data_IF_340329849523
#
_entry.id   IF_340329849523
#
_cell.length_a   1.000
_cell.length_b   1.000
_cell.length_c   1.000
_cell.angle_alpha   90.00
_cell.angle_beta   90.00
_cell.angle_gamma   90.00
#
_symmetry.space_group_name_H-M   'P 1'
#
loop_
_entity.id
_entity.type
_entity.pdbx_description
1 polymer ?
#
# COMPACT_ATOMS: atom_id res chain seq x y z
N UNK A 1 -9.58 10.92 -16.81
CA UNK A 1 -8.62 10.24 -16.29
C UNK A 1 -7.12 9.93 -16.99
N UNK A 2 -6.22 9.85 -17.07
CA UNK A 2 -5.14 9.17 -17.48
C UNK A 2 -5.54 7.62 -17.90
N UNK A 3 -4.77 7.42 -19.33
CA UNK A 3 -4.55 5.89 -19.50
C UNK A 3 -3.31 5.12 -18.97
N UNK A 4 -3.49 4.38 -18.01
CA UNK A 4 -2.23 3.89 -17.33
C UNK A 4 -2.60 2.39 -17.45
N UNK A 5 -1.10 1.53 -17.23
CA UNK A 5 -0.26 0.13 -18.29
C UNK A 5 0.31 0.04 -16.71
N UNK A 6 0.30 -0.75 -15.80
CA UNK A 6 1.22 -1.71 -15.16
C UNK A 6 2.04 -3.08 -15.54
N UNK A 7 3.38 -2.72 -14.91
CA UNK A 7 3.64 -4.28 -15.94
C UNK A 7 4.54 -4.92 -14.68
N UNK A 8 4.42 -5.82 -14.18
CA UNK A 8 5.16 -6.92 -13.66
C UNK A 8 5.69 -8.35 -14.27
N UNK A 9 6.37 -8.27 -13.49
CA UNK A 9 7.68 -9.75 -13.87
C UNK A 9 7.04 -11.00 -13.32
N UNK A 10 6.18 -11.19 -12.24
CA UNK A 10 6.29 -11.71 -10.92
C UNK A 10 5.14 -12.35 -12.33
N UNK A 11 4.15 -13.66 -11.57
CA UNK A 11 2.86 -14.33 -12.15
C UNK A 11 1.98 -14.14 -11.05
N UNK A 12 2.29 -13.55 -9.83
CA UNK A 12 1.11 -13.16 -9.36
C UNK A 12 1.78 -11.57 -8.66
N UNK A 13 0.81 -10.46 -8.61
CA UNK A 13 1.19 -9.54 -8.43
C UNK A 13 1.14 -8.91 -6.69
N UNK A 14 1.78 -8.00 -6.14
CA UNK A 14 1.84 -7.66 -4.69
C UNK A 14 2.92 -9.10 -3.70
N UNK A 15 3.29 -10.22 -4.06
CA UNK A 15 3.82 -11.10 -3.14
C UNK A 15 4.21 -10.40 -2.19
N UNK A 16 5.16 -9.32 -2.25
CA UNK A 16 5.56 -8.57 -1.01
C UNK A 16 4.73 -8.56 0.32
N UNK A 17 3.59 -7.75 -0.55
CA UNK A 17 2.36 -7.09 0.70
C UNK A 17 1.70 -8.52 0.78
N UNK A 18 1.33 -9.93 0.49
CA UNK A 18 0.91 -10.67 0.47
C UNK A 18 1.57 -11.70 2.20
N UNK A 19 3.04 -11.59 1.94
CA UNK A 19 3.57 -12.35 2.91
C UNK A 19 4.30 -11.54 4.34
N UNK A 20 4.24 -9.83 3.88
CA UNK A 20 4.38 -8.86 5.00
C UNK A 20 3.45 -8.72 6.58
N UNK A 21 3.97 -8.66 7.26
CA UNK A 21 3.62 -8.63 8.56
C UNK A 21 2.85 -10.13 9.19
N UNK A 22 3.55 -10.88 8.51
CA UNK A 22 2.73 -12.40 8.60
C UNK A 22 2.27 -12.97 8.24
N UNK A 23 1.98 -12.24 7.26
CA UNK A 23 0.36 -12.44 6.31
C UNK A 23 -0.77 -11.20 6.65
N UNK A 24 -0.48 -10.29 7.37
CA UNK A 24 -1.83 -9.68 7.79
C UNK A 24 -1.44 -8.20 7.43
N UNK A 25 -0.05 -7.73 6.44
CA UNK A 25 0.26 -6.24 6.10
C UNK A 25 0.09 -6.00 7.65
N UNK A 26 1.83 -5.06 7.54
CA UNK A 26 1.61 -3.96 8.47
C UNK A 26 1.52 -2.91 7.92
N UNK A 27 0.41 -1.90 7.18
CA UNK A 27 -0.28 -1.68 6.12
C UNK A 27 0.53 -0.12 6.48
N UNK A 28 0.56 0.34 7.31
CA UNK A 28 1.08 1.38 7.71
C UNK A 28 1.47 1.67 9.08
N UNK A 29 1.62 3.11 9.75
CA UNK A 29 1.95 3.58 11.40
C UNK A 29 1.15 4.51 11.20
N UNK A 30 0.77 5.01 12.47
CA UNK A 30 -0.16 6.17 13.19
C UNK A 30 0.81 7.59 13.53
N UNK A 31 2.07 7.01 13.52
CA UNK A 31 3.17 8.25 14.20
C UNK A 31 4.51 8.33 12.58
N UNK A 32 4.08 8.73 11.58
CA UNK A 32 4.78 8.69 11.09
C UNK A 32 5.18 10.21 11.11
N UNK A 33 7.03 10.52 10.20
CA UNK A 33 7.38 11.76 10.52
C UNK A 33 8.39 11.26 8.94
N UNK A 34 9.16 12.17 8.62
CA UNK A 34 10.50 12.28 7.97
C UNK A 34 11.53 11.64 9.15
N UNK A 35 11.73 11.94 10.23
CA UNK A 35 12.19 10.88 10.68
C UNK A 35 12.20 9.65 10.79
N UNK A 36 11.56 8.91 10.50
CA UNK A 36 11.54 7.52 10.68
C UNK A 36 11.98 6.95 9.15
N UNK A 37 12.72 7.43 7.98
CA UNK A 37 13.01 6.90 7.33
C UNK A 37 14.74 7.58 6.64
N UNK A 38 15.36 6.54 6.56
CA UNK A 38 16.62 6.88 5.80
C UNK A 38 16.77 7.46 5.11
N UNK A 39 17.74 8.99 4.74
CA UNK A 39 18.09 8.91 3.17
C UNK A 39 19.11 9.92 2.96
N UNK A 40 19.85 10.45 2.16
CA UNK A 40 21.10 11.01 1.97
C UNK A 40 20.27 12.38 1.75
N UNK A 41 19.40 12.79 1.61
CA UNK A 41 18.42 13.75 1.44
C UNK A 41 17.47 14.10 2.20
N UNK A 42 17.86 14.01 3.51
CA UNK A 42 16.55 14.40 4.85
C UNK A 42 15.25 14.73 4.38
N UNK A 43 15.24 15.71 3.85
CA UNK A 43 14.17 16.32 2.84
C UNK A 43 12.90 16.06 2.11
N UNK A 44 13.38 14.70 1.40
CA UNK A 44 12.87 14.47 -0.21
C UNK A 44 11.81 14.09 0.16
N UNK A 45 11.14 13.40 1.38
CA UNK A 45 10.22 12.67 1.73
C UNK A 45 8.89 13.30 2.08
N UNK A 46 9.52 14.81 2.82
CA UNK A 46 8.64 15.69 3.70
C UNK A 46 7.09 15.79 2.79
N UNK A 47 7.23 16.14 1.67
CA UNK A 47 5.98 16.70 0.44
C UNK A 47 5.60 15.62 0.24
N UNK A 48 5.98 14.69 -0.05
CA UNK A 48 5.09 12.87 0.33
C UNK A 48 4.22 12.93 0.89
N UNK A 49 4.66 12.72 1.96
CA UNK A 49 4.46 12.29 3.53
C UNK A 49 3.10 13.20 4.15
N UNK A 50 3.38 15.06 3.73
CA UNK A 50 2.54 15.71 4.03
C UNK A 50 0.92 16.06 2.45
N UNK A 51 1.19 15.32 1.92
CA UNK A 51 0.30 15.05 1.17
C UNK A 51 -0.60 13.97 0.73
N UNK A 52 -0.18 12.81 1.27
CA UNK A 52 -0.47 11.34 1.64
C UNK A 52 -0.54 10.72 2.99
N UNK A 53 -1.31 11.03 3.68
CA UNK A 53 -0.78 10.54 5.24
C UNK A 53 -1.34 9.33 5.59
N UNK A 54 -0.80 8.65 6.53
CA UNK A 54 -1.81 6.80 7.55
C UNK A 54 -3.40 7.32 7.40
N UNK A 55 -4.06 8.71 7.88
CA UNK A 55 -4.89 8.99 7.68
C UNK A 55 -6.04 8.45 6.88
N UNK A 56 -5.28 9.24 5.71
CA UNK A 56 -5.60 9.13 4.15
C UNK A 56 -5.72 7.64 3.76
N UNK A 57 -4.97 6.84 3.90
CA UNK A 57 -5.01 5.30 3.97
C UNK A 57 -5.97 4.24 4.65
N UNK A 58 -6.02 5.16 5.76
CA UNK A 58 -6.68 4.14 6.59
C UNK A 58 -8.50 4.58 6.58
N UNK A 59 -8.63 5.80 5.96
CA UNK A 59 -9.89 6.65 5.38
C UNK A 59 -10.55 5.19 3.99
N UNK A 60 -9.32 4.64 3.31
CA UNK A 60 -9.24 3.98 2.03
C UNK A 60 -9.61 2.98 2.17
N UNK A 61 -9.27 2.34 3.99
CA UNK A 61 -9.42 0.62 3.90
C UNK A 61 -10.91 0.58 4.60
N UNK A 62 -11.01 1.54 5.44
CA UNK A 62 -12.40 2.05 5.49
C UNK A 62 -13.66 1.72 4.85
N UNK A 63 -13.21 3.00 3.65
CA UNK A 63 -13.84 2.60 2.83
C UNK A 63 -14.40 1.75 2.06
N UNK A 64 -13.27 0.47 1.61
CA UNK A 64 -13.67 -0.64 1.18
C UNK A 64 -13.90 -1.86 2.42
N UNK A 65 -14.16 -1.33 3.60
CA UNK A 65 -14.80 -2.49 4.62
C UNK A 65 -13.87 -3.16 5.41
N UNK A 66 -12.86 -2.81 5.01
CA UNK A 66 -11.09 -3.80 6.02
C UNK A 66 -11.43 -3.58 7.33
N UNK A 67 -11.54 -4.30 7.89
CA UNK A 67 -11.20 -4.48 9.44
C UNK A 67 -9.74 -4.18 9.80
N UNK A 68 -8.87 -3.40 10.04
CA UNK A 68 -7.63 -3.56 11.03
C UNK A 68 -7.72 -3.31 12.28
N UNK A 69 -6.19 -3.22 12.97
CA UNK A 69 -6.32 -2.69 14.59
C UNK A 69 -5.20 -2.39 14.46
N UNK A 70 -4.49 -1.91 15.68
CA UNK A 70 -3.00 -1.26 16.40
C UNK A 70 -2.79 -2.28 16.41
N UNK A 71 -1.18 -2.66 17.00
CA UNK A 71 -0.66 -3.60 17.36
C UNK A 71 0.36 -3.19 18.44
N UNK A 72 1.73 -2.64 17.81
CA UNK A 72 2.75 -2.24 19.15
C UNK A 72 3.04 -0.79 18.01
N UNK A 73 3.22 0.09 19.32
CA UNK A 73 4.13 1.67 18.65
C UNK A 73 3.57 1.98 17.21
N UNK A 74 2.17 2.26 17.18
CA UNK A 74 1.37 2.82 16.02
C UNK A 74 1.14 1.87 14.83
N UNK A 75 1.72 0.61 14.57
CA UNK A 75 1.65 -0.38 13.81
C UNK A 75 0.15 -0.95 13.68
N UNK A 76 -0.08 -0.56 12.12
CA UNK A 76 -1.80 -1.17 11.65
C UNK A 76 -1.73 -2.11 10.76
N UNK A 77 -2.14 -3.24 10.91
CA UNK A 77 -2.51 -4.64 10.59
C UNK A 77 -4.00 -4.63 10.04
N UNK A 78 -4.00 -5.45 9.31
CA UNK A 78 -5.39 -5.96 8.49
C UNK A 78 -5.67 -7.26 10.02
N UNK A 79 -6.70 -7.21 9.84
CA UNK A 79 -8.07 -8.33 11.20
C UNK A 79 -7.80 -9.68 10.35
N UNK A 80 -7.49 -9.95 9.40
CA UNK A 80 -7.80 -11.08 8.81
C UNK A 80 -6.30 -11.59 7.94
N UNK A 81 -6.39 -10.99 6.55
CA UNK A 81 -4.97 -11.17 5.84
C UNK A 81 -4.53 -10.00 4.85
N UNK A 82 -3.78 -9.98 5.24
CA UNK A 82 -2.99 -9.03 3.98
C UNK A 82 -3.72 -9.04 2.32
N UNK A 83 -4.22 -10.29 1.98
CA UNK A 83 -5.08 -10.71 0.84
C UNK A 83 -6.31 -8.95 0.96
N UNK A 84 -7.15 -8.90 1.80
CA UNK A 84 -7.60 -7.84 1.97
C UNK A 84 -7.73 -6.52 1.01
N UNK A 85 -5.87 -6.20 1.67
CA UNK A 85 -5.19 -4.89 0.96
C UNK A 85 -5.22 -5.17 -0.66
N UNK A 86 -4.63 -6.26 -0.73
CA UNK A 86 -4.14 -6.33 -2.43
C UNK A 86 -5.60 -6.51 -3.21
N UNK A 87 -6.71 -6.96 -2.65
CA UNK A 87 -7.87 -6.68 -3.23
C UNK A 87 -8.36 -5.35 -3.60
N UNK A 88 -8.38 -4.32 -2.69
CA UNK A 88 -8.79 -3.41 -2.26
C UNK A 88 -7.49 -2.50 -3.73
N UNK A 89 -6.72 -2.49 -3.57
CA UNK A 89 -5.66 -2.17 -4.52
C UNK A 89 -5.91 -2.33 -5.88
N UNK A 90 -6.12 -3.77 -6.36
CA UNK A 90 -6.88 -4.06 -7.70
C UNK A 90 -8.26 -3.27 -8.16
N UNK A 91 -8.98 -3.63 -7.18
CA UNK A 91 -10.53 -2.82 -7.49
C UNK A 91 -10.46 -1.32 -7.52
N UNK A 92 -9.38 -0.86 -6.61
CA UNK A 92 -9.08 0.99 -6.94
C UNK A 92 -8.45 0.79 -8.67
N UNK A 93 -7.25 -0.10 -9.15
CA UNK A 93 -7.10 -0.09 -10.32
C UNK A 93 -8.06 -0.34 -11.26
N UNK A 94 -9.32 -1.42 -11.82
CA UNK A 94 -10.26 -1.58 -11.84
C UNK A 94 -10.86 0.30 -11.84
N UNK A 95 -11.06 0.50 -10.53
CA UNK A 95 -12.60 1.76 -10.98
C UNK A 95 -11.56 2.88 -11.61
N UNK A 96 -9.86 2.56 -11.30
CA UNK A 96 -9.38 4.05 -12.46
C UNK A 96 -9.10 3.52 -14.23
N UNK A 97 -9.44 2.41 -14.51
CA UNK A 97 -9.56 1.69 -16.04
C UNK A 97 -8.16 1.10 -15.95
N UNK A 98 -7.39 0.78 -14.87
CA UNK A 98 -5.86 0.55 -15.04
C UNK A 98 -5.39 -0.96 -15.96
N UNK A 99 -4.84 -1.02 -16.81
CA UNK A 99 -4.55 -2.13 -17.28
C UNK A 99 -3.43 -2.79 -16.71
N UNK A 100 -3.35 -4.18 -16.56
CA UNK A 100 -2.30 -5.02 -15.64
C UNK A 100 -1.70 -6.25 -16.45
N UNK A 101 -0.28 -5.64 -16.97
CA UNK A 101 0.00 -7.28 -17.71
C UNK A 101 1.51 -7.49 -16.82
N UNK A 102 0.74 -9.04 -16.42
CA UNK A 102 1.95 -9.88 -15.83
C UNK A 102 1.64 -11.68 -15.90
N UNK A 103 2.45 -12.03 -15.86
CA UNK A 103 4.08 -12.04 -15.87
C UNK A 103 4.30 -11.44 -17.46
N UNK A 104 5.28 -10.11 -17.20
CA UNK A 104 5.88 -9.37 -18.26
C UNK A 104 7.30 -8.60 -17.85
N UNK A 105 8.11 -8.93 -18.58
CA UNK A 105 9.85 -8.24 -18.34
C UNK A 105 9.79 -6.69 -18.99
N UNK A 106 10.17 -5.79 -18.62
CA UNK A 106 10.66 -4.58 -19.35
C UNK A 106 12.37 -4.97 -19.54
N UNK A 107 12.29 -5.14 -21.22
CA UNK A 107 13.76 -4.85 -21.81
C UNK A 107 14.44 -3.49 -21.67
#
# INVERSE_FOLDING_TARGET
GLKVLVIDHSEKVAEKIRISGGGRANFTNKDVSPANFLSDNPHFCRSALSRFTPRDFIALMDKHGIAHHEKHKGQLFCDNSAQDLIDMLLKECEAGGVQRWQPCTVN
#
